data_IF_480801283443
#
_entry.id   IF_480801283443
#
_cell.length_a   1.000
_cell.length_b   1.000
_cell.length_c   1.000
_cell.angle_alpha   90.00
_cell.angle_beta   90.00
_cell.angle_gamma   90.00
#
_symmetry.space_group_name_H-M   'P 1'
#
loop_
_entity.id
_entity.type
_entity.pdbx_description
1 polymer ?
#
# COMPACT_ATOMS: atom_id res chain seq x y z
N UNK A 1 -11.76 -11.51 -11.95
CA UNK A 1 -12.28 -12.51 -11.22
C UNK A 1 -13.57 -12.29 -10.10
N UNK A 2 -14.72 -13.03 -10.03
CA UNK A 2 -15.42 -12.58 -8.93
C UNK A 2 -14.88 -13.17 -7.58
N UNK A 3 -15.14 -12.29 -6.39
CA UNK A 3 -14.68 -12.91 -4.82
C UNK A 3 -15.25 -14.02 -4.99
N UNK A 4 -15.17 -14.96 -3.91
CA UNK A 4 -16.25 -15.76 -3.20
C UNK A 4 -16.95 -15.50 -1.77
N UNK A 5 -15.48 -14.50 -1.46
CA UNK A 5 -16.16 -13.92 0.12
C UNK A 5 -15.34 -12.08 -0.02
N UNK A 6 -16.28 -11.60 0.69
CA UNK A 6 -15.52 -10.17 0.95
C UNK A 6 -15.92 -10.00 2.08
N UNK A 7 -14.48 -9.47 3.48
CA UNK A 7 -14.75 -8.93 4.44
C UNK A 7 -14.24 -7.49 4.74
N UNK A 8 -14.80 -7.10 6.00
CA UNK A 8 -14.48 -5.50 6.19
C UNK A 8 -14.11 -5.40 7.72
N UNK A 9 -13.05 -5.15 8.12
CA UNK A 9 -12.54 -5.60 9.64
C UNK A 9 -11.53 -3.77 9.50
N UNK A 10 -11.86 -3.33 11.08
CA UNK A 10 -11.32 -2.15 11.23
C UNK A 10 -10.23 -2.02 11.47
N UNK A 11 -9.49 -1.07 10.98
CA UNK A 11 -7.83 -0.79 11.10
C UNK A 11 -7.78 -0.63 12.79
N UNK A 12 -6.61 -1.02 13.51
CA UNK A 12 -6.06 -0.32 14.19
C UNK A 12 -5.73 1.03 13.72
N UNK A 13 -6.02 1.95 15.09
CA UNK A 13 -4.95 3.35 14.81
C UNK A 13 -4.17 3.61 14.23
N UNK A 14 -4.08 4.47 13.72
CA UNK A 14 -1.92 4.94 13.02
C UNK A 14 -1.89 4.15 11.83
N UNK A 15 -2.34 4.21 11.10
CA UNK A 15 -2.22 3.28 9.53
C UNK A 15 -2.69 4.14 8.48
N UNK A 16 -1.66 5.14 8.20
CA UNK A 16 -1.76 5.88 6.72
C UNK A 16 -1.40 5.12 5.87
N UNK A 17 -2.11 5.77 4.32
CA UNK A 17 -1.79 5.35 2.48
C UNK A 17 -1.00 6.21 2.61
N UNK A 18 0.33 5.41 1.44
CA UNK A 18 1.19 5.88 1.08
C UNK A 18 0.71 5.76 -0.95
N UNK A 19 0.69 7.02 -1.38
CA UNK A 19 0.79 7.60 -2.30
C UNK A 19 2.16 7.60 -3.28
N UNK A 20 2.00 7.07 -4.68
CA UNK A 20 2.67 7.82 -5.11
C UNK A 20 2.38 8.50 -6.81
N UNK A 21 2.87 9.56 -6.73
CA UNK A 21 2.77 11.01 -7.53
C UNK A 21 3.61 10.95 -8.62
N UNK A 22 3.85 10.08 -9.87
CA UNK A 22 4.70 10.07 -10.68
C UNK A 22 5.26 11.41 -11.50
N UNK A 23 4.10 12.01 -11.79
CA UNK A 23 4.07 13.26 -12.49
C UNK A 23 5.29 14.04 -11.80
N UNK A 24 5.69 13.90 -10.40
CA UNK A 24 6.38 15.02 -9.39
C UNK A 24 7.51 14.61 -8.92
N UNK A 25 7.71 12.62 -9.68
CA UNK A 25 8.64 11.68 -8.31
C UNK A 25 8.81 12.15 -7.36
N UNK A 26 7.40 11.98 -6.59
CA UNK A 26 7.02 12.26 -5.02
C UNK A 26 6.26 11.03 -4.61
N UNK A 27 6.71 10.99 -3.47
CA UNK A 27 6.21 9.93 -2.52
C UNK A 27 5.21 10.36 -1.47
N UNK A 28 3.97 9.98 -0.84
CA UNK A 28 3.48 11.15 0.11
C UNK A 28 2.35 10.44 0.86
N UNK A 29 2.46 10.64 2.21
CA UNK A 29 2.01 10.17 3.45
C UNK A 29 0.30 10.96 2.74
N UNK A 30 -0.77 9.83 2.55
CA UNK A 30 -2.78 10.20 2.48
C UNK A 30 -3.13 9.84 3.57
N UNK A 31 -4.46 9.81 3.52
CA UNK A 31 -5.69 9.87 4.65
C UNK A 31 -5.25 8.48 5.59
N UNK A 32 -6.17 8.39 6.77
CA UNK A 32 -5.79 7.60 7.14
C UNK A 32 -6.84 6.40 6.99
N UNK A 33 -5.92 4.89 7.47
CA UNK A 33 -6.83 3.65 7.20
C UNK A 33 -7.73 3.66 7.84
N UNK A 34 -9.20 3.51 7.64
CA UNK A 34 -10.29 3.45 8.68
C UNK A 34 -10.58 1.73 8.85
N UNK A 35 -10.76 1.42 7.42
CA UNK A 35 -10.56 -0.37 7.38
C UNK A 35 -9.83 -0.82 6.49
N UNK A 36 -9.75 -2.85 6.47
CA UNK A 36 -9.41 -3.44 5.48
C UNK A 36 -10.11 -4.04 4.71
N UNK A 37 -10.34 -3.84 3.75
CA UNK A 37 -11.39 -5.21 2.72
C UNK A 37 -10.69 -6.51 2.30
N UNK A 38 -11.24 -7.61 2.47
CA UNK A 38 -10.36 -8.65 2.41
C UNK A 38 -11.26 -9.43 0.98
N UNK A 39 -10.42 -9.33 0.35
CA UNK A 39 -11.43 -10.26 -0.85
C UNK A 39 -10.54 -11.57 -1.19
N UNK A 40 -11.41 -12.68 -1.25
CA UNK A 40 -10.88 -14.01 -1.22
C UNK A 40 -11.34 -14.27 -2.91
N UNK A 41 -10.80 -14.87 -3.72
CA UNK A 41 -10.86 -15.66 -5.09
C UNK A 41 -10.31 -17.05 -5.14
N UNK A 42 -10.98 -18.01 -6.26
CA UNK A 42 -10.34 -18.82 -6.66
C UNK A 42 -9.77 -18.83 -8.07
N UNK A 43 -8.46 -19.26 -7.35
CA UNK A 43 -7.30 -18.98 -8.39
C UNK A 43 -7.65 -20.26 -9.26
N UNK A 44 -7.63 -19.75 -10.54
CA UNK A 44 -8.50 -20.74 -12.06
C UNK A 44 -7.86 -21.76 -12.06
N UNK A 45 -6.21 -22.07 -12.04
CA UNK A 45 -5.43 -22.46 -12.08
C UNK A 45 -5.19 -23.98 -11.56
N UNK A 46 -5.83 -23.95 -10.25
CA UNK A 46 -5.65 -25.06 -9.14
C UNK A 46 -7.07 -25.49 -8.74
N UNK A 47 -7.50 -26.64 -8.29
CA UNK A 47 -8.91 -26.87 -8.27
C UNK A 47 -9.05 -26.40 -6.92
N UNK A 48 -7.77 -25.72 -5.76
CA UNK A 48 -8.11 -25.71 -4.43
C UNK A 48 -7.23 -24.83 -3.52
N UNK A 49 -6.94 -24.18 -5.09
CA UNK A 49 -5.88 -22.15 -3.92
C UNK A 49 -7.04 -21.35 -4.09
N UNK A 50 -7.39 -20.82 -3.17
CA UNK A 50 -7.92 -20.03 -2.38
C UNK A 50 -6.49 -18.65 -2.49
N UNK A 51 -7.03 -17.65 -3.19
CA UNK A 51 -5.86 -16.01 -2.72
C UNK A 51 -6.71 -15.09 -2.21
N UNK A 52 -6.42 -14.51 -1.30
CA UNK A 52 -6.98 -13.27 -0.42
C UNK A 52 -6.28 -11.81 -1.11
N UNK A 53 -6.90 -10.66 -1.37
CA UNK A 53 -6.18 -9.47 -1.61
C UNK A 53 -6.61 -8.78 -0.63
N UNK A 54 -6.22 -8.10 0.55
CA UNK A 54 -6.12 -7.51 1.34
C UNK A 54 -5.89 -5.53 1.05
N UNK A 55 -6.87 -4.54 1.14
CA UNK A 55 -7.25 -3.69 0.21
C UNK A 55 -7.09 -2.53 1.60
N UNK A 56 -6.28 -1.40 1.92
CA UNK A 56 -7.20 -0.30 2.65
C UNK A 56 -7.73 0.33 2.50
N UNK A 57 -8.90 0.41 3.13
CA UNK A 57 -10.21 1.44 2.93
C UNK A 57 -10.15 3.07 4.23
N UNK A 58 -10.38 4.38 3.18
CA UNK A 58 -10.28 5.15 3.79
C UNK A 58 -11.66 5.85 4.81
N UNK A 59 -12.03 6.88 4.74
CA UNK A 59 -13.32 7.41 4.92
C UNK A 59 -14.09 7.97 3.78
N UNK A 60 -13.01 7.97 2.26
CA UNK A 60 -13.92 8.05 1.46
C UNK A 60 -14.20 7.25 0.70
N UNK A 61 -13.88 6.10 0.95
CA UNK A 61 -14.13 4.44 0.83
C UNK A 61 -12.35 3.66 0.20
N UNK A 62 -12.43 3.27 -1.21
CA UNK A 62 -11.34 2.60 -1.68
C UNK A 62 -10.10 3.84 -2.11
N UNK A 63 -9.49 3.35 -1.63
CA UNK A 63 -8.05 3.63 -2.05
C UNK A 63 -7.82 4.70 -3.54
N UNK A 64 -7.50 5.54 -3.67
CA UNK A 64 -6.78 5.82 -5.00
C UNK A 64 -5.97 4.70 -5.97
N UNK A 65 -5.76 4.53 -7.07
CA UNK A 65 -4.89 3.51 -8.01
C UNK A 65 -3.59 3.98 -8.04
N UNK A 66 -3.24 5.25 -7.33
CA UNK A 66 -1.86 5.56 -7.24
C UNK A 66 -1.19 5.42 -5.88
N UNK A 67 -2.41 4.69 -4.83
CA UNK A 67 -1.93 4.33 -3.38
C UNK A 67 -1.13 2.98 -3.39
N UNK A 68 0.45 2.99 -3.45
CA UNK A 68 1.06 2.34 -3.36
C UNK A 68 1.43 1.20 -2.04
N UNK A 69 1.25 1.71 -1.03
CA UNK A 69 1.81 0.90 0.43
C UNK A 69 0.19 1.33 1.82
N UNK A 70 1.26 1.23 2.97
CA UNK A 70 0.51 1.89 4.11
C UNK A 70 1.69 2.69 4.62
N UNK A 71 1.66 3.31 5.51
CA UNK A 71 2.60 3.87 7.14
C UNK A 71 2.15 2.73 7.61
N UNK A 72 2.81 1.80 9.02
CA UNK A 72 2.35 1.64 10.11
C UNK A 72 2.60 2.83 11.33
N UNK A 73 1.69 1.96 12.09
CA UNK A 73 1.96 3.29 13.17
C UNK A 73 3.53 3.37 14.09
N UNK A 74 4.17 2.49 13.48
CA UNK A 74 5.69 2.44 14.14
C UNK A 74 6.46 3.31 12.88
N UNK A 75 5.87 3.82 12.14
CA UNK A 75 6.58 4.94 10.89
C UNK A 75 7.11 4.11 9.81
N UNK A 76 7.17 3.37 9.78
CA UNK A 76 7.63 1.88 8.37
C UNK A 76 6.64 1.79 7.48
N UNK A 77 7.16 1.78 6.28
CA UNK A 77 6.48 1.94 5.34
C UNK A 77 6.09 0.33 5.00
N UNK A 78 4.87 -0.24 4.44
CA UNK A 78 4.80 -1.45 4.02
C UNK A 78 4.15 -1.43 2.46
N UNK A 79 5.33 -1.29 1.39
CA UNK A 79 4.51 -1.37 0.12
C UNK A 79 3.57 -2.70 -0.68
N UNK A 80 3.06 -2.55 -1.04
CA UNK A 80 2.00 -3.64 -1.95
C UNK A 80 2.72 -4.57 -2.72
N UNK A 81 3.54 -4.27 -3.38
CA UNK A 81 4.44 -4.71 -4.20
C UNK A 81 5.85 -5.50 -4.01
N UNK A 82 6.60 -4.78 -3.14
CA UNK A 82 7.62 -5.05 -3.11
C UNK A 82 7.70 -5.48 -1.51
N UNK A 83 8.22 -4.59 -0.44
CA UNK A 83 8.91 -4.89 0.83
C UNK A 83 8.50 -3.54 1.94
N UNK A 84 8.85 -4.03 3.15
CA UNK A 84 8.85 -2.95 3.94
C UNK A 84 9.76 -2.11 4.33
N UNK A 85 9.92 -0.75 4.16
CA UNK A 85 10.90 -0.04 4.31
C UNK A 85 11.18 0.84 6.25
N UNK A 86 12.43 1.21 6.15
CA UNK A 86 12.20 2.21 7.66
C UNK A 86 11.27 3.46 7.22
N UNK A 87 11.47 4.05 6.67
CA UNK A 87 10.89 5.61 6.25
C UNK A 87 10.42 5.67 4.92
N UNK A 88 9.73 6.87 5.02
CA UNK A 88 8.94 7.34 3.84
C UNK A 88 10.32 7.61 2.79
N UNK A 89 11.85 8.46 3.41
CA UNK A 89 12.57 9.02 2.76
C UNK A 89 13.08 7.28 1.90
N UNK A 90 13.81 6.67 2.83
CA UNK A 90 13.92 5.45 2.31
C UNK A 90 13.34 4.58 1.03
N UNK A 91 12.09 4.82 1.06
CA UNK A 91 11.18 4.61 -0.41
C UNK A 91 11.05 5.56 -1.20
N UNK A 92 11.27 6.92 -0.91
CA UNK A 92 11.48 7.57 -1.76
C UNK A 92 12.99 7.69 -2.81
N UNK A 93 14.03 7.36 -1.55
CA UNK A 93 15.43 7.42 -2.19
C UNK A 93 15.15 5.73 -3.27
N UNK A 94 14.79 4.59 -2.67
CA UNK A 94 14.65 3.48 -3.30
C UNK A 94 13.47 3.55 -4.49
N UNK A 95 12.68 4.74 -4.77
CA UNK A 95 11.89 5.08 -6.04
C UNK A 95 12.54 5.88 -7.12
N UNK A 96 12.90 7.06 -6.48
CA UNK A 96 13.75 8.28 -7.23
C UNK A 96 14.67 8.47 -6.46
N UNK A 97 15.75 8.00 -7.09
CA UNK A 97 17.26 8.00 -6.12
C UNK A 97 17.56 9.17 -6.59
N UNK A 98 18.14 10.27 -6.26
CA UNK A 98 18.59 11.54 -6.36
C UNK A 98 19.93 11.07 -7.00
N UNK A 99 20.18 12.60 -7.69
CA UNK A 99 22.00 12.48 -8.50
C UNK A 99 22.79 12.14 -7.39
N UNK A 100 23.55 11.75 -7.60
CA UNK A 100 24.83 11.96 -6.34
C UNK A 100 25.46 12.95 -7.12
N UNK A 101 25.26 14.24 -5.95
CA UNK A 101 26.10 15.63 -6.42
C UNK A 101 27.76 15.28 -5.51
N UNK A 102 28.45 14.97 -6.59
CA UNK A 102 30.29 14.84 -6.20
C UNK A 102 30.74 15.88 -6.13
N UNK A 103 30.65 16.64 -5.29
CA UNK A 103 31.49 17.53 -4.25
C UNK A 103 33.35 17.44 -4.96
N UNK A 104 33.56 18.08 -6.19
CA UNK A 104 34.27 17.99 -6.58
C UNK A 104 36.05 18.70 -5.28
#
# INVERSE_FOLDING_TARGET
MKPISIEVIAAQPGFLTVHNLEEYSDIVIGEPVVAWRIETYEKSSCYYEVQSCCTPLTVNGDVPTNCIGVQNPNLTITAFDHSTYDSLEELQDTKYPQPMTYDG
#
